data_IF_868885356961
#
_entry.id   IF_868885356961
#
_cell.length_a   1.000
_cell.length_b   1.000
_cell.length_c   1.000
_cell.angle_alpha   90.00
_cell.angle_beta   90.00
_cell.angle_gamma   90.00
#
_symmetry.space_group_name_H-M   'P 1'
#
loop_
_entity.id
_entity.type
_entity.pdbx_description
1 polymer ?
#
# COMPACT_ATOMS: atom_id res chain seq x y z
N UNK A 1 -14.98 -35.07 2.53
CA UNK A 1 -14.58 -34.00 1.34
C UNK A 1 -14.55 -32.39 1.96
N UNK A 2 -13.55 -32.25 2.14
CA UNK A 2 -13.36 -30.71 2.46
C UNK A 2 -13.04 -29.84 1.83
N UNK A 3 -14.33 -28.50 1.69
CA UNK A 3 -14.23 -27.79 0.72
C UNK A 3 -13.04 -26.92 0.94
N UNK A 4 -12.04 -26.63 -0.15
CA UNK A 4 -11.04 -26.13 0.05
C UNK A 4 -11.67 -24.94 -0.51
N UNK A 5 -11.54 -24.12 0.39
CA UNK A 5 -11.61 -22.44 0.20
C UNK A 5 -10.75 -21.39 -0.75
N UNK A 6 -11.38 -21.77 -2.03
CA UNK A 6 -9.98 -21.33 -2.96
C UNK A 6 -9.85 -19.76 -2.69
N UNK A 7 -9.19 -19.13 -1.81
CA UNK A 7 -8.65 -17.42 -1.77
C UNK A 7 -8.22 -16.59 -3.18
N UNK A 8 -9.06 -16.18 -3.81
CA UNK A 8 -8.58 -15.19 -5.04
C UNK A 8 -8.73 -13.74 -4.87
N UNK A 9 -7.11 -13.61 -5.49
CA UNK A 9 -7.08 -12.17 -4.98
C UNK A 9 -7.94 -11.18 -6.18
N UNK A 10 -8.41 -10.50 -6.20
CA UNK A 10 -9.23 -9.74 -6.70
C UNK A 10 -8.41 -8.48 -7.80
N UNK A 11 -7.30 -8.34 -7.25
CA UNK A 11 -6.15 -7.05 -8.06
C UNK A 11 -5.01 -7.75 -8.25
N UNK A 12 -4.08 -7.08 -9.22
CA UNK A 12 -2.92 -7.77 -9.87
C UNK A 12 -2.24 -6.94 -8.52
N UNK A 13 -1.51 -8.42 -7.77
CA UNK A 13 -0.43 -7.93 -6.51
C UNK A 13 0.67 -8.87 -6.20
N UNK A 14 1.43 -8.01 -5.79
CA UNK A 14 2.83 -8.64 -5.69
C UNK A 14 2.65 -9.40 -4.43
N UNK A 15 2.52 -10.66 -4.27
CA UNK A 15 2.57 -11.54 -3.19
C UNK A 15 4.02 -12.22 -2.45
N UNK A 16 4.07 -12.37 -1.63
CA UNK A 16 4.83 -13.93 -1.18
C UNK A 16 4.48 -14.12 0.06
N UNK A 17 5.16 -15.91 -0.23
CA UNK A 17 4.90 -16.90 1.37
C UNK A 17 5.01 -15.61 2.29
N UNK A 18 4.02 -15.73 3.29
CA UNK A 18 3.75 -15.27 4.40
C UNK A 18 5.23 -15.86 5.51
N UNK A 19 5.96 -15.33 5.88
CA UNK A 19 7.35 -15.28 6.70
C UNK A 19 7.05 -15.87 8.32
N UNK A 20 6.17 -15.07 8.57
CA UNK A 20 5.34 -14.53 10.14
C UNK A 20 4.32 -15.77 10.37
N UNK A 21 3.62 -16.59 9.58
CA UNK A 21 3.10 -18.23 9.62
C UNK A 21 3.73 -19.00 9.46
N UNK A 22 3.87 -20.05 10.47
CA UNK A 22 4.45 -21.39 9.92
C UNK A 22 3.66 -22.11 8.89
N UNK A 23 2.39 -22.16 9.17
CA UNK A 23 1.60 -22.44 8.13
C UNK A 23 1.89 -21.90 6.36
N UNK A 24 1.65 -23.14 5.87
CA UNK A 24 2.30 -23.35 4.13
C UNK A 24 1.69 -22.92 2.98
N UNK A 25 0.35 -22.40 3.86
CA UNK A 25 -0.61 -21.93 2.94
C UNK A 25 -1.48 -20.72 2.97
N UNK A 26 -0.68 -19.27 3.63
CA UNK A 26 -0.80 -18.36 3.44
C UNK A 26 0.13 -17.50 3.20
N UNK A 27 -0.13 -16.36 2.24
CA UNK A 27 1.02 -15.08 1.87
C UNK A 27 0.01 -13.92 1.97
N UNK A 28 1.38 -13.20 1.64
CA UNK A 28 1.22 -11.52 2.53
C UNK A 28 1.15 -10.88 1.39
N UNK A 29 0.33 -10.06 1.02
CA UNK A 29 0.52 -9.18 0.11
C UNK A 29 1.00 -7.39 0.26
N UNK A 30 2.50 -7.73 -0.56
CA UNK A 30 3.29 -6.57 -0.58
C UNK A 30 3.20 -5.20 -1.34
N UNK A 31 2.17 -5.15 -2.32
CA UNK A 31 1.72 -3.91 -2.92
C UNK A 31 0.76 -4.50 -4.00
N UNK A 32 0.92 -3.28 -5.78
CA UNK A 32 0.40 -3.95 -6.57
C UNK A 32 0.68 -2.31 -7.13
N UNK A 33 0.61 -2.37 -8.71
CA UNK A 33 0.67 -1.44 -9.42
C UNK A 33 -0.39 -0.11 -9.23
N UNK A 34 -0.32 0.79 -9.14
CA UNK A 34 -1.30 2.11 -9.49
C UNK A 34 -2.49 1.85 -10.14
N UNK A 35 -3.91 2.04 -10.17
CA UNK A 35 -5.00 1.26 -11.17
C UNK A 35 -5.01 2.83 -12.16
N UNK A 36 -4.15 3.79 -11.72
CA UNK A 36 -4.38 5.28 -12.78
C UNK A 36 -3.06 5.30 -13.52
N UNK A 37 -1.80 5.42 -12.48
CA UNK A 37 -0.56 5.60 -13.25
C UNK A 37 0.20 4.34 -13.49
N UNK A 38 -0.12 3.04 -12.91
CA UNK A 38 0.31 1.95 -12.98
C UNK A 38 2.30 1.82 -12.02
N UNK A 39 2.24 2.71 -11.00
CA UNK A 39 3.07 3.10 -10.36
C UNK A 39 3.57 1.49 -9.30
N UNK A 40 4.14 0.88 -9.02
CA UNK A 40 4.88 0.02 -8.03
C UNK A 40 4.00 0.70 -6.97
N UNK A 41 3.41 -0.07 -5.80
CA UNK A 41 3.18 1.01 -4.59
C UNK A 41 2.92 -0.30 -3.85
N UNK A 42 3.49 0.03 -2.66
CA UNK A 42 3.57 -0.76 -1.30
C UNK A 42 2.15 -0.87 -0.73
N UNK A 43 1.90 -1.83 -0.27
CA UNK A 43 0.54 -1.47 1.35
C UNK A 43 0.68 -0.39 2.22
N UNK A 44 1.92 -0.24 2.71
CA UNK A 44 1.67 1.04 3.79
C UNK A 44 1.04 2.33 3.27
N UNK A 45 0.14 2.74 4.34
CA UNK A 45 -0.67 3.75 3.99
C UNK A 45 -0.24 4.94 4.10
N UNK A 46 1.66 5.40 3.66
CA UNK A 46 1.41 6.05 3.36
C UNK A 46 2.65 6.44 2.29
N UNK A 47 2.09 5.03 1.56
CA UNK A 47 2.61 4.48 0.11
C UNK A 47 1.25 4.80 -0.48
N UNK A 48 0.06 3.97 -0.48
CA UNK A 48 -1.16 3.81 -1.27
C UNK A 48 -1.89 3.68 -0.30
N UNK A 49 -3.55 3.79 -1.17
CA UNK A 49 -4.68 3.68 -0.61
C UNK A 49 -5.30 2.20 -1.46
N UNK A 50 -6.16 1.28 -0.51
CA UNK A 50 -6.61 0.26 -1.03
C UNK A 50 -8.79 0.86 -0.83
N UNK A 51 -9.05 1.17 -1.76
CA UNK A 51 -10.61 0.92 -1.36
C UNK A 51 -11.00 -0.44 -2.72
N UNK A 52 -11.54 -0.11 -3.88
CA UNK A 52 -12.12 -1.25 -4.93
C UNK A 52 -10.83 -1.30 -5.63
N UNK A 53 -9.89 -0.75 -5.65
CA UNK A 53 -8.38 -0.97 -6.36
C UNK A 53 -7.29 -0.24 -5.24
N UNK A 54 -6.57 -0.73 -6.02
CA UNK A 54 -5.11 0.50 -4.66
C UNK A 54 -4.79 1.12 -5.80
N UNK A 55 -4.43 2.62 -4.94
CA UNK A 55 -3.99 4.10 -5.66
C UNK A 55 -3.01 4.03 -5.42
N UNK A 56 -1.61 4.93 -5.52
CA UNK A 56 -0.67 5.99 -4.97
C UNK A 56 -1.26 7.49 -4.07
N UNK A 57 -0.53 7.16 -3.57
CA UNK A 57 -1.08 8.51 -2.93
C UNK A 57 -1.07 9.90 -3.89
N UNK A 58 -0.13 10.32 -5.23
CA UNK A 58 0.05 11.01 -5.79
C UNK A 58 -1.53 11.29 -6.63
N UNK A 59 -1.83 9.78 -7.20
CA UNK A 59 -2.80 9.79 -7.72
C UNK A 59 -4.62 9.83 -7.00
N UNK A 60 -4.52 9.83 -5.73
CA UNK A 60 -5.70 9.95 -4.82
C UNK A 60 -6.03 11.18 -4.53
N UNK A 61 -4.50 12.22 -4.09
CA UNK A 61 -4.69 13.38 -3.97
C UNK A 61 -4.98 14.37 -5.26
N UNK A 62 -4.71 13.69 -6.66
CA UNK A 62 -5.02 14.47 -7.64
C UNK A 62 -6.57 13.92 -8.08
N UNK A 63 -7.32 13.21 -7.57
CA UNK A 63 -8.49 12.68 -7.70
C UNK A 63 -9.46 12.60 -7.05
N UNK A 64 -9.25 13.44 -5.81
CA UNK A 64 -9.27 13.19 -3.97
C UNK A 64 -11.10 13.05 -4.51
N UNK A 65 -11.33 14.15 -5.05
CA UNK A 65 -13.35 14.00 -5.28
C UNK A 65 -13.93 13.52 -5.91
N UNK A 66 -13.37 12.52 -6.40
CA UNK A 66 -14.03 11.02 -7.12
C UNK A 66 -13.95 10.11 -6.00
N UNK A 67 -13.61 10.16 -4.76
CA UNK A 67 -13.60 8.86 -3.56
C UNK A 67 -15.01 9.77 -2.97
N UNK A 68 -15.73 8.33 -2.28
CA UNK A 68 -16.49 8.72 -0.99
C UNK A 68 -15.96 9.72 0.08
N UNK A 69 -16.65 10.60 0.71
CA UNK A 69 -16.43 11.10 1.39
C UNK A 69 -15.83 11.22 2.86
N UNK A 70 -15.73 9.68 3.05
CA UNK A 70 -14.84 9.06 4.44
C UNK A 70 -13.80 9.32 3.91
N UNK A 71 -13.06 8.81 2.79
CA UNK A 71 -11.58 9.01 2.23
C UNK A 71 -11.02 10.12 1.83
N UNK A 72 -12.28 11.15 1.56
CA UNK A 72 -11.64 12.55 1.47
C UNK A 72 -11.55 13.36 2.82
N UNK A 73 -12.21 13.15 3.81
CA UNK A 73 -12.19 13.45 5.16
C UNK A 73 -10.91 12.96 5.78
N UNK A 74 -10.63 11.50 5.53
CA UNK A 74 -9.51 10.66 6.02
C UNK A 74 -7.87 11.54 5.13
N UNK A 75 -7.96 11.61 4.02
CA UNK A 75 -7.14 12.15 3.36
C UNK A 75 -6.69 13.69 3.90
N UNK A 76 -8.14 14.56 4.53
CA UNK A 76 -7.78 15.81 4.71
C UNK A 76 -6.73 15.96 6.03
N UNK A 77 -7.41 14.52 7.30
CA UNK A 77 -6.36 14.39 8.24
C UNK A 77 -4.93 13.93 8.29
N UNK A 78 -4.78 13.65 7.02
CA UNK A 78 -3.33 12.86 7.04
C UNK A 78 -2.01 13.92 6.70
N UNK A 79 -2.94 15.47 6.57
CA UNK A 79 -2.00 16.47 5.63
C UNK A 79 -0.55 16.06 6.53
N UNK A 80 0.96 16.01 5.79
CA UNK A 80 1.46 15.61 6.37
C UNK A 80 1.94 16.65 7.91
N UNK A 81 2.50 16.38 9.17
CA UNK A 81 3.36 16.70 9.72
C UNK A 81 4.48 16.74 9.23
N UNK A 82 5.36 17.66 8.64
CA UNK A 82 7.15 17.47 8.27
C UNK A 82 8.00 17.33 8.87
N UNK A 83 8.06 15.61 8.67
CA UNK A 83 9.30 15.33 9.38
C UNK A 83 10.38 14.87 8.38
N UNK A 84 11.40 16.05 8.53
CA UNK A 84 12.66 16.33 7.96
C UNK A 84 13.41 15.00 8.31
N UNK A 85 13.01 13.66 7.81
CA UNK A 85 14.47 13.02 8.18
C UNK A 85 15.52 13.43 7.86
N UNK A 86 16.22 13.80 8.50
CA UNK A 86 17.91 14.37 8.31
C UNK A 86 18.72 13.11 8.16
N UNK A 87 19.30 12.96 6.68
CA UNK A 87 20.49 12.26 6.35
C UNK A 87 21.78 12.27 7.35
N UNK A 88 21.87 11.35 8.51
CA UNK A 88 23.39 11.88 9.05
C UNK A 88 23.91 11.01 8.03
N UNK A 89 25.15 12.14 7.48
CA UNK A 89 26.46 11.66 6.69
C UNK A 89 26.99 11.25 7.52
N UNK A 90 27.26 9.88 7.18
CA UNK A 90 28.55 8.76 7.99
C UNK A 90 29.86 9.52 7.34
N UNK A 91 30.68 10.34 7.78
CA UNK A 91 31.88 10.58 7.45
C UNK A 91 32.85 9.72 8.06
N UNK A 92 33.54 9.24 7.28
CA UNK A 92 34.75 8.31 6.98
C UNK A 92 36.33 8.82 7.56
N UNK A 93 36.35 7.95 8.79
CA UNK A 93 37.51 8.18 9.53
C UNK A 93 38.72 7.61 8.87
N UNK A 94 39.62 8.31 8.37
CA UNK A 94 40.93 8.52 7.75
C UNK A 94 41.58 8.16 9.28
#
# INVERSE_FOLDING_TARGET
>A
MQEVEQLRILEDSYVMKDPFTPDKEKFLILGSPCSLCRRTVCVGTECSLFYTKRFCLPCVNENLRAFPLEIQEDMDKRKPQSKCSTRKKVDSRT
#
